data_IF_959089096242
#
_entry.id   IF_959089096242
#
_cell.length_a   1.000
_cell.length_b   1.000
_cell.length_c   1.000
_cell.angle_alpha   90.00
_cell.angle_beta   90.00
_cell.angle_gamma   90.00
#
_symmetry.space_group_name_H-M   'P 1'
#
loop_
_entity.id
_entity.type
_entity.pdbx_description
1 polymer ?
#
# COMPACT_ATOMS: atom_id res chain seq x y z
N UNK A 1 -32.57 -12.11 -22.88
CA UNK A 1 -33.03 -11.60 -21.70
C UNK A 1 -32.31 -11.96 -20.58
N UNK A 2 -31.61 -10.63 -19.72
CA UNK A 2 -31.03 -10.74 -18.63
C UNK A 2 -31.64 -11.09 -17.36
N UNK A 3 -31.76 -12.38 -16.61
CA UNK A 3 -32.95 -12.46 -15.91
C UNK A 3 -32.16 -11.82 -14.22
N UNK A 4 -33.27 -11.25 -14.06
CA UNK A 4 -33.24 -10.50 -12.70
C UNK A 4 -32.55 -11.50 -11.46
N UNK A 5 -31.27 -11.27 -11.03
CA UNK A 5 -30.91 -12.14 -9.99
C UNK A 5 -31.37 -11.53 -8.66
N UNK A 6 -32.46 -12.66 -8.14
CA UNK A 6 -32.79 -12.68 -6.68
C UNK A 6 -31.85 -12.11 -5.85
N UNK A 7 -31.69 -11.41 -4.74
CA UNK A 7 -31.08 -10.91 -3.65
C UNK A 7 -31.08 -12.10 -2.98
N UNK A 8 -29.77 -12.66 -2.72
CA UNK A 8 -29.58 -13.77 -1.43
C UNK A 8 -29.88 -13.37 0.00
N UNK A 9 -30.85 -14.77 0.43
CA UNK A 9 -31.29 -14.22 2.17
C UNK A 9 -30.14 -14.36 2.57
N UNK A 10 -30.61 -13.18 3.85
CA UNK A 10 -29.33 -12.81 4.72
C UNK A 10 -29.80 -14.01 5.59
N UNK A 11 -28.35 -14.34 6.32
CA UNK A 11 -27.79 -15.71 6.92
C UNK A 11 -28.89 -15.05 8.70
N UNK A 12 -29.51 -16.05 9.12
CA UNK A 12 -29.73 -15.64 10.73
C UNK A 12 -28.85 -15.87 11.47
N UNK A 13 -28.87 -15.35 12.42
CA UNK A 13 -27.84 -15.24 13.88
C UNK A 13 -27.35 -16.91 14.21
N UNK A 14 -28.50 -18.19 14.03
CA UNK A 14 -28.35 -19.39 14.16
C UNK A 14 -27.57 -20.09 13.18
N UNK A 15 -27.62 -19.20 11.86
CA UNK A 15 -26.88 -19.97 10.47
C UNK A 15 -25.14 -19.20 10.62
N UNK A 16 -25.51 -18.30 11.29
CA UNK A 16 -23.67 -17.97 11.48
C UNK A 16 -22.49 -18.74 12.55
N UNK A 17 -23.78 -18.71 13.63
CA UNK A 17 -22.90 -19.66 14.84
C UNK A 17 -22.79 -21.41 14.20
N UNK A 18 -23.58 -21.36 13.55
CA UNK A 18 -23.59 -23.20 12.91
C UNK A 18 -22.27 -23.23 11.88
N UNK A 19 -22.68 -21.92 11.15
CA UNK A 19 -21.04 -21.66 10.05
C UNK A 19 -19.82 -22.04 10.81
N UNK A 20 -19.80 -20.74 12.21
CA UNK A 20 -18.70 -20.50 12.57
C UNK A 20 -17.89 -21.63 13.36
N UNK A 21 -19.06 -22.64 14.06
CA UNK A 21 -18.59 -23.90 14.90
C UNK A 21 -17.91 -25.19 13.52
N UNK A 22 -19.16 -25.05 12.37
CA UNK A 22 -18.29 -25.75 11.30
C UNK A 22 -17.06 -25.49 11.09
N UNK A 23 -16.79 -24.33 10.75
CA UNK A 23 -15.63 -24.01 10.38
C UNK A 23 -14.47 -24.29 11.63
N UNK A 24 -14.40 -23.95 12.94
CA UNK A 24 -13.70 -24.78 13.91
C UNK A 24 -13.31 -26.04 13.68
N UNK A 25 -14.49 -26.95 13.37
CA UNK A 25 -14.27 -28.00 13.88
C UNK A 25 -13.10 -28.64 12.50
N UNK A 26 -13.25 -27.76 11.14
CA UNK A 26 -12.83 -28.16 10.14
C UNK A 26 -11.34 -28.00 10.03
N UNK A 27 -10.93 -26.74 10.88
CA UNK A 27 -9.56 -25.86 11.28
C UNK A 27 -8.78 -27.03 11.89
N UNK A 28 -9.76 -28.08 12.92
CA UNK A 28 -9.10 -28.97 14.19
C UNK A 28 -8.90 -29.88 13.36
N UNK A 29 -9.47 -30.05 12.43
CA UNK A 29 -8.84 -31.39 11.31
C UNK A 29 -8.21 -31.21 10.13
N UNK A 30 -7.82 -30.22 10.43
CA UNK A 30 -6.66 -29.28 9.22
C UNK A 30 -7.17 -29.67 7.74
N UNK A 31 -8.48 -29.51 7.13
CA UNK A 31 -9.12 -29.57 6.14
C UNK A 31 -9.23 -27.97 5.97
N UNK A 32 -8.94 -27.18 6.78
CA UNK A 32 -8.90 -25.47 5.98
C UNK A 32 -7.93 -25.11 7.16
N UNK A 33 -7.24 -23.90 6.41
CA UNK A 33 -6.07 -23.51 7.21
C UNK A 33 -6.35 -22.60 8.27
N UNK A 34 -5.59 -22.24 9.56
CA UNK A 34 -6.24 -21.12 10.38
C UNK A 34 -6.22 -19.57 10.18
N UNK A 35 -6.99 -18.83 10.90
CA UNK A 35 -7.33 -17.79 10.32
C UNK A 35 -6.57 -16.97 10.14
N UNK A 36 -6.18 -16.34 9.31
CA UNK A 36 -4.67 -15.41 9.08
C UNK A 36 -4.88 -14.26 9.86
N UNK A 37 -3.81 -14.09 10.87
CA UNK A 37 -4.14 -13.22 11.73
C UNK A 37 -4.42 -11.89 11.15
N UNK A 38 -4.95 -10.75 11.96
CA UNK A 38 -4.84 -9.29 11.84
C UNK A 38 -3.78 -8.59 11.38
N UNK A 39 -3.47 -7.92 10.35
CA UNK A 39 -1.83 -7.01 10.68
C UNK A 39 -2.23 -6.04 11.62
N UNK A 40 -1.34 -6.23 12.49
CA UNK A 40 -1.14 -4.71 13.65
C UNK A 40 -0.30 -3.44 12.92
N UNK A 41 -1.03 -2.86 12.24
CA UNK A 41 -0.73 -1.81 11.09
C UNK A 41 0.28 -0.70 12.06
N UNK A 42 -0.17 -0.53 13.44
CA UNK A 42 1.01 0.58 14.14
C UNK A 42 2.13 -0.27 14.77
N UNK A 43 1.94 -1.77 14.81
CA UNK A 43 3.29 -2.42 15.24
C UNK A 43 4.37 -2.63 13.98
N UNK A 44 3.87 -2.93 12.83
CA UNK A 44 4.44 -3.24 11.53
C UNK A 44 4.72 -1.96 10.91
N UNK A 45 4.57 -0.70 11.12
CA UNK A 45 4.69 0.47 10.52
C UNK A 45 6.25 0.98 11.32
N UNK A 46 6.11 0.63 12.38
CA UNK A 46 7.14 0.97 13.96
C UNK A 46 8.13 -0.03 13.67
N UNK A 47 7.93 -1.31 13.27
CA UNK A 47 9.38 -1.66 13.02
C UNK A 47 9.63 -1.71 11.89
N UNK A 48 8.96 -1.47 10.82
CA UNK A 48 9.83 -1.66 9.41
C UNK A 48 10.51 -0.07 9.45
N UNK A 49 10.02 0.99 9.99
CA UNK A 49 10.82 2.16 10.74
C UNK A 49 11.84 1.90 11.40
N UNK A 50 12.07 1.17 12.22
CA UNK A 50 13.10 1.11 13.39
C UNK A 50 14.35 0.24 12.13
N UNK A 51 14.13 -0.51 11.75
CA UNK A 51 14.84 -1.56 10.96
C UNK A 51 14.93 -0.80 9.42
N UNK A 52 14.61 0.10 9.37
CA UNK A 52 14.84 1.38 7.84
C UNK A 52 16.06 2.41 8.40
N UNK A 53 15.79 2.77 9.24
CA UNK A 53 16.71 3.40 10.03
C UNK A 53 17.86 3.02 11.03
N UNK A 54 17.89 2.10 10.64
CA UNK A 54 19.05 1.10 11.66
C UNK A 54 20.20 0.92 10.46
N UNK A 55 19.24 0.90 9.43
CA UNK A 55 20.10 -0.36 8.38
C UNK A 55 21.37 0.70 7.60
N UNK A 56 22.36 0.05 7.36
CA UNK A 56 23.25 0.55 7.15
C UNK A 56 23.69 0.86 5.35
N UNK A 57 24.41 0.96 4.83
CA UNK A 57 24.86 1.29 3.00
C UNK A 57 23.39 1.73 2.64
N UNK A 58 22.72 3.06 3.06
CA UNK A 58 21.58 3.09 2.64
C UNK A 58 21.38 3.29 0.58
N UNK A 59 23.09 3.60 0.19
CA UNK A 59 22.86 3.75 -1.73
C UNK A 59 22.03 2.22 -2.16
N UNK A 60 22.76 1.18 -1.26
CA UNK A 60 22.25 -0.31 -2.22
C UNK A 60 21.08 -0.23 -1.85
N UNK A 61 20.00 -0.21 -0.71
CA UNK A 61 18.92 -0.22 -0.19
C UNK A 61 18.46 0.72 -1.56
N UNK A 62 18.56 1.59 -2.37
CA UNK A 62 18.27 2.34 -3.11
C UNK A 62 17.63 1.77 -4.08
N UNK A 63 18.78 0.61 -4.79
CA UNK A 63 18.26 -0.16 -6.09
C UNK A 63 17.15 -1.40 -5.55
N UNK A 64 17.37 -1.51 -4.43
CA UNK A 64 16.38 -2.80 -3.57
C UNK A 64 15.49 -1.93 -3.97
N UNK A 65 15.03 -1.03 -3.23
CA UNK A 65 13.49 -0.45 -2.85
C UNK A 65 13.20 0.07 -4.54
N UNK A 66 14.09 0.52 -5.12
CA UNK A 66 13.36 0.54 -6.96
C UNK A 66 13.13 -1.05 -7.64
N UNK A 67 13.71 -2.40 -7.07
CA UNK A 67 13.31 -4.19 -7.17
C UNK A 67 12.26 -3.78 -6.61
N UNK A 68 12.14 -3.42 -5.49
CA UNK A 68 10.95 -3.79 -4.11
C UNK A 68 9.36 -2.91 -5.07
N UNK A 69 9.35 -1.88 -5.69
CA UNK A 69 8.48 -1.51 -6.41
C UNK A 69 8.21 -1.94 -7.56
N UNK A 70 8.54 -2.58 -8.40
CA UNK A 70 8.36 -3.47 -9.91
C UNK A 70 7.71 -4.47 -9.41
N UNK A 71 7.94 -5.19 -7.61
CA UNK A 71 7.30 -6.56 -7.33
C UNK A 71 6.21 -5.81 -6.98
N UNK A 72 6.06 -4.87 -6.26
CA UNK A 72 3.95 -4.33 -5.72
C UNK A 72 3.22 -3.46 -7.23
N UNK A 73 4.09 -2.99 -8.19
CA UNK A 73 3.46 -2.34 -9.27
C UNK A 73 3.52 -2.49 -10.36
N UNK A 74 3.04 -2.66 -11.53
CA UNK A 74 3.04 -2.53 -13.04
C UNK A 74 2.12 -1.71 -14.12
N UNK A 75 2.58 -1.94 -15.16
CA UNK A 75 1.74 -1.12 -16.44
C UNK A 75 0.09 -1.71 -16.79
N UNK A 76 0.51 -2.96 -16.57
CA UNK A 76 -0.81 -4.61 -17.16
C UNK A 76 -1.65 -4.62 -15.62
N UNK A 77 -1.82 -3.82 -14.60
CA UNK A 77 -2.60 -4.42 -13.61
C UNK A 77 -4.13 -4.48 -13.41
N UNK A 78 -4.37 -5.77 -13.36
CA UNK A 78 -6.03 -6.10 -13.52
C UNK A 78 -6.43 -5.03 -12.36
N UNK A 79 -6.15 -4.78 -11.61
CA UNK A 79 -7.07 -4.27 -10.66
C UNK A 79 -5.79 -3.15 -9.95
N UNK A 80 -6.31 -2.04 -9.32
CA UNK A 80 -5.16 -1.06 -8.50
C UNK A 80 -5.81 -1.09 -7.17
N UNK A 81 -5.27 -1.44 -6.26
CA UNK A 81 -5.43 -1.68 -4.52
C UNK A 81 -4.98 -0.44 -3.85
N UNK A 82 -5.78 -0.01 -2.94
CA UNK A 82 -5.26 1.14 -1.99
C UNK A 82 -3.30 1.24 -1.43
N UNK A 83 -3.07 0.09 -1.87
CA UNK A 83 -1.77 -0.12 -1.32
C UNK A 83 -0.94 -0.37 -2.35
N UNK A 84 -1.36 -0.47 -4.00
CA UNK A 84 -0.61 0.05 -4.92
C UNK A 84 -0.80 1.24 -5.12
N UNK A 85 -1.69 2.09 -4.60
CA UNK A 85 -2.05 3.95 -4.98
C UNK A 85 -0.80 4.60 -4.11
N UNK A 86 -0.96 3.83 -2.78
CA UNK A 86 0.66 4.31 -2.27
C UNK A 86 1.64 4.13 -2.84
N UNK A 87 2.17 3.23 -3.54
CA UNK A 87 3.37 3.00 -4.32
C UNK A 87 3.11 3.55 -5.13
N UNK A 88 2.69 3.68 -6.26
CA UNK A 88 2.20 4.86 -7.20
C UNK A 88 2.63 6.54 -6.32
N UNK A 89 1.77 6.88 -5.62
CA UNK A 89 2.15 7.90 -5.19
C UNK A 89 3.81 8.40 -4.88
N UNK A 90 4.74 7.13 -4.27
CA UNK A 90 5.67 7.55 -3.89
C UNK A 90 6.62 8.20 -4.96
N UNK A 91 6.52 7.10 -6.48
CA UNK A 91 6.95 7.17 -7.61
C UNK A 91 6.46 8.48 -7.74
N UNK A 92 5.78 8.93 -7.85
CA UNK A 92 5.20 10.25 -8.54
C UNK A 92 5.88 11.36 -8.03
N UNK A 93 5.59 11.08 -6.13
CA UNK A 93 6.81 12.31 -5.63
C UNK A 93 8.18 12.23 -6.64
N UNK A 94 8.64 11.10 -6.45
CA UNK A 94 10.11 11.29 -6.60
C UNK A 94 10.32 11.60 -8.23
N UNK A 95 9.39 11.91 -9.22
CA UNK A 95 9.20 12.20 -10.79
C UNK A 95 9.38 13.41 -10.32
N UNK A 96 8.03 14.19 -9.60
CA UNK A 96 8.21 15.32 -9.52
C UNK A 96 9.15 16.19 -8.62
N UNK A 97 9.58 15.52 -7.88
CA UNK A 97 11.06 15.73 -7.01
C UNK A 97 12.17 16.07 -8.22
N UNK A 98 12.03 15.13 -9.06
CA UNK A 98 13.07 15.39 -9.79
C UNK A 98 12.76 16.88 -10.84
N UNK A 99 11.75 16.94 -11.10
CA UNK A 99 11.60 18.08 -11.94
C UNK A 99 11.23 19.37 -11.36
N UNK A 100 11.12 19.19 -10.29
CA UNK A 100 11.18 20.28 -9.54
C UNK A 100 12.85 20.71 -8.95
N UNK A 101 13.77 20.27 -9.01
CA UNK A 101 14.94 20.18 -8.60
C UNK A 101 15.83 21.08 -9.66
N UNK A 102 15.54 19.65 -10.68
CA UNK A 102 15.44 20.49 -12.54
C UNK A 102 15.48 22.05 -12.51
N UNK A 103 14.15 22.30 -12.40
CA UNK A 103 13.42 23.53 -12.65
C UNK A 103 14.17 24.68 -11.83
N UNK A 104 14.29 24.40 -10.12
CA UNK A 104 15.45 25.19 -9.33
C UNK A 104 16.58 25.63 -10.10
N UNK A 105 17.35 24.62 -10.40
CA UNK A 105 18.73 24.93 -11.08
C UNK A 105 18.88 25.21 -12.14
N UNK A 106 17.77 25.62 -13.33
CA UNK A 106 17.54 26.37 -14.22
C UNK A 106 17.31 27.92 -13.65
N UNK A 107 16.61 27.84 -12.71
CA UNK A 107 16.30 29.42 -12.10
C UNK A 107 17.53 29.99 -11.66
N UNK A 108 18.94 29.10 -11.25
CA UNK A 108 20.23 29.55 -10.63
C UNK A 108 19.82 29.24 -8.93
N UNK A 109 19.08 28.72 -7.95
CA UNK A 109 18.57 28.51 -6.92
C UNK A 109 18.94 27.19 -6.70
N UNK A 110 19.65 27.05 -5.59
CA UNK A 110 20.12 25.85 -4.83
C UNK A 110 19.23 25.65 -3.74
N UNK A 111 18.37 26.51 -3.21
CA UNK A 111 17.60 26.30 -2.01
C UNK A 111 16.17 26.81 -2.47
N UNK A 112 15.29 25.79 -1.57
CA UNK A 112 14.13 25.86 -0.95
C UNK A 112 13.28 25.77 0.60
N UNK A 113 12.03 26.37 0.39
CA UNK A 113 11.37 25.86 1.69
C UNK A 113 10.66 24.68 1.44
N UNK A 114 10.56 23.79 2.97
CA UNK A 114 9.71 23.21 3.05
C UNK A 114 7.98 23.36 2.59
N UNK A 115 7.74 24.61 2.51
CA UNK A 115 6.59 25.38 2.32
C UNK A 115 6.21 24.96 0.77
N UNK A 116 7.27 25.20 -0.10
CA UNK A 116 7.07 25.48 -1.84
C UNK A 116 7.25 24.06 -1.91
N UNK A 117 8.16 23.14 -1.34
CA UNK A 117 8.41 21.90 -1.75
C UNK A 117 7.13 20.91 -1.89
N UNK A 118 5.72 21.53 -0.29
CA UNK A 118 5.10 20.93 0.09
C UNK A 118 3.78 21.17 -0.70
N UNK A 119 3.92 22.26 -1.23
CA UNK A 119 2.84 23.13 -2.18
C UNK A 119 2.84 22.77 -3.43
N UNK A 120 4.27 22.54 -4.27
CA UNK A 120 4.70 22.25 -5.67
C UNK A 120 4.88 20.66 -5.93
N UNK A 121 4.94 19.91 -5.06
CA UNK A 121 5.25 18.65 -5.10
C UNK A 121 4.55 17.90 -4.12
N UNK A 122 4.77 17.90 -3.03
CA UNK A 122 3.61 16.65 -2.09
C UNK A 122 2.36 16.77 -1.83
N UNK A 123 1.81 18.05 -1.78
CA UNK A 123 0.18 18.19 -1.33
C UNK A 123 -0.79 18.41 -3.02
N UNK A 124 -0.10 18.31 -3.60
CA UNK A 124 -0.80 18.04 -5.09
C UNK A 124 -0.97 16.65 -5.30
N UNK A 125 -0.03 16.05 -5.02
CA UNK A 125 -0.12 14.57 -5.19
C UNK A 125 -0.92 13.44 -4.08
N UNK A 126 -0.64 14.06 -2.66
CA UNK A 126 -1.78 13.14 -2.06
C UNK A 126 -2.92 13.25 -2.02
N UNK A 127 -3.71 14.67 -2.88
CA UNK A 127 -4.88 14.75 -2.75
C UNK A 127 -5.62 14.00 -3.91
N UNK A 128 -4.68 13.10 -4.44
CA UNK A 128 -5.22 12.48 -5.60
C UNK A 128 -5.75 10.97 -5.19
#
# INVERSE_FOLDING_TARGET
MPGKTKKPKKMTAREKAARAEAKKRLQEKGVIPPDKPKLNRKKFAKEILTEWEAAEEKADLAFYLYQAVFNMVGKDMREVTPEQVGVLKALKIALETRKFTEALKAEGRAQYTIGEYVDKVFAPIMRL
#
